data_IF_133238969095
#
_entry.id   IF_133238969095
#
_cell.length_a   1.000
_cell.length_b   1.000
_cell.length_c   1.000
_cell.angle_alpha   90.00
_cell.angle_beta   90.00
_cell.angle_gamma   90.00
#
_symmetry.space_group_name_H-M   'P 1'
#
loop_
_entity.id
_entity.type
_entity.pdbx_description
1 polymer ?
#
# COMPACT_ATOMS: atom_id res chain seq x y z
N UNK A 1 61.12 27.30 40.62
CA UNK A 1 61.20 26.43 40.69
C UNK A 1 59.63 26.36 40.91
N UNK A 2 58.56 25.86 40.05
CA UNK A 2 57.03 25.64 40.01
C UNK A 2 56.91 24.68 38.87
N UNK A 3 56.54 23.61 39.57
CA UNK A 3 56.12 22.15 39.06
C UNK A 3 54.47 22.30 38.62
N UNK A 4 54.09 22.59 37.30
CA UNK A 4 52.48 22.07 36.65
C UNK A 4 52.49 20.78 36.70
N UNK A 5 51.39 20.41 37.04
CA UNK A 5 50.64 19.16 36.98
C UNK A 5 49.48 19.53 35.47
N UNK A 6 49.77 18.36 35.17
CA UNK A 6 48.91 18.57 33.70
C UNK A 6 47.72 17.65 33.84
N UNK A 7 46.48 17.74 34.64
CA UNK A 7 45.46 16.86 34.39
C UNK A 7 45.30 16.57 32.95
N UNK A 8 44.98 14.98 32.56
CA UNK A 8 44.64 14.73 31.99
C UNK A 8 43.10 14.23 31.74
N UNK A 9 41.98 15.07 30.99
CA UNK A 9 40.67 14.85 30.59
C UNK A 9 40.63 13.50 30.03
N UNK A 10 40.22 12.34 30.18
CA UNK A 10 39.95 11.28 29.78
C UNK A 10 38.35 11.27 28.97
N UNK A 11 38.32 11.93 27.89
CA UNK A 11 37.06 11.46 26.77
C UNK A 11 36.95 10.01 26.68
N UNK A 12 35.61 9.68 27.48
CA UNK A 12 34.95 8.53 26.59
C UNK A 12 34.35 8.65 25.82
N UNK A 13 34.47 8.44 24.49
CA UNK A 13 33.50 8.15 23.51
C UNK A 13 32.74 7.12 23.29
N UNK A 14 31.57 7.19 24.18
CA UNK A 14 30.80 5.71 23.37
C UNK A 14 30.62 5.58 22.01
N UNK A 15 31.03 4.51 21.65
CA UNK A 15 30.68 3.75 20.49
C UNK A 15 29.14 3.13 20.25
N UNK A 16 28.52 4.35 20.11
CA UNK A 16 26.99 3.85 19.70
C UNK A 16 26.92 2.70 18.38
N UNK A 17 26.68 1.71 18.66
CA UNK A 17 27.32 0.35 17.83
C UNK A 17 25.74 0.56 16.95
N UNK A 18 25.59 1.07 16.03
CA UNK A 18 25.11 1.16 14.98
C UNK A 18 24.43 -0.05 14.30
N UNK A 19 23.12 -0.69 15.11
CA UNK A 19 22.91 -2.17 14.54
C UNK A 19 23.19 -1.88 12.86
N UNK A 20 23.57 -3.10 12.21
CA UNK A 20 23.65 -3.88 10.70
C UNK A 20 21.92 -3.99 10.75
N UNK A 21 21.27 -3.66 9.64
CA UNK A 21 19.61 -3.96 9.71
C UNK A 21 20.35 -5.00 8.94
N UNK A 22 19.12 -5.92 9.05
CA UNK A 22 19.09 -7.35 8.81
C UNK A 22 18.92 -7.80 6.98
N UNK A 23 20.00 -8.29 6.28
CA UNK A 23 19.41 -7.97 4.83
C UNK A 23 18.68 -9.56 4.67
N UNK A 24 17.96 -9.35 3.40
CA UNK A 24 16.83 -10.22 3.12
C UNK A 24 16.94 -10.57 1.79
N UNK A 25 16.77 -11.94 1.41
CA UNK A 25 17.03 -12.42 -0.03
C UNK A 25 15.72 -13.31 0.24
N UNK A 26 14.51 -13.00 -0.39
CA UNK A 26 13.14 -13.64 -0.51
C UNK A 26 13.62 -14.97 -1.19
N UNK A 27 14.31 -14.88 -2.18
CA UNK A 27 14.30 -16.26 -3.14
C UNK A 27 14.91 -17.55 -2.49
N UNK A 28 15.60 -17.11 -1.17
CA UNK A 28 16.62 -18.26 -0.34
C UNK A 28 15.86 -18.78 0.65
N UNK A 29 16.66 -19.53 1.30
CA UNK A 29 15.86 -20.08 2.92
C UNK A 29 16.06 -18.60 3.35
N UNK A 30 15.48 -18.56 4.57
CA UNK A 30 14.49 -19.25 4.95
C UNK A 30 12.75 -18.98 4.13
N UNK A 31 12.81 -17.92 3.54
CA UNK A 31 11.78 -17.50 2.38
C UNK A 31 11.21 -18.11 1.63
N UNK A 32 12.34 -18.99 0.78
CA UNK A 32 12.10 -19.74 -0.63
C UNK A 32 10.83 -19.57 -1.12
N UNK A 33 10.57 -17.99 -1.48
CA UNK A 33 9.26 -17.65 -2.33
C UNK A 33 8.82 -17.75 -3.55
N UNK A 34 9.50 -19.03 -4.54
CA UNK A 34 9.37 -18.73 -5.33
C UNK A 34 8.76 -20.54 -5.56
N UNK A 35 9.40 -20.89 -4.32
CA UNK A 35 8.71 -22.81 -4.09
C UNK A 35 7.31 -22.19 -3.53
N UNK A 36 7.30 -21.51 -2.67
CA UNK A 36 5.90 -21.17 -1.80
C UNK A 36 4.78 -21.76 -3.15
N UNK A 37 3.78 -22.50 -2.11
CA UNK A 37 2.51 -22.71 -2.66
C UNK A 37 1.74 -21.70 -2.24
N UNK A 38 1.13 -20.63 -3.23
CA UNK A 38 0.13 -19.20 -2.65
C UNK A 38 -1.17 -19.69 -2.24
N UNK A 39 -1.21 -19.07 -1.39
CA UNK A 39 -2.85 -18.75 -0.31
C UNK A 39 -3.76 -17.93 -0.50
N UNK A 40 -3.03 -16.61 -1.51
CA UNK A 40 -4.10 -15.42 -1.59
C UNK A 40 -5.38 -15.88 -2.23
N UNK A 41 -5.78 -14.90 -2.12
CA UNK A 41 -7.60 -14.94 -2.48
C UNK A 41 -7.47 -15.01 -4.16
N UNK A 42 -6.21 -14.77 -5.28
CA UNK A 42 -6.61 -14.68 -6.86
C UNK A 42 -6.23 -16.39 -6.71
N UNK A 43 -4.95 -17.10 -5.84
CA UNK A 43 -5.01 -18.44 -6.07
C UNK A 43 -6.05 -19.52 -5.69
N UNK A 44 -7.06 -19.11 -4.98
CA UNK A 44 -8.04 -19.50 -4.35
C UNK A 44 -9.20 -19.47 -5.76
N UNK A 45 -9.02 -18.22 -6.28
CA UNK A 45 -10.33 -17.91 -7.44
C UNK A 45 -9.72 -18.22 -8.49
N UNK A 46 -8.63 -18.65 -9.04
CA UNK A 46 -8.15 -19.35 -10.07
C UNK A 46 -8.31 -20.84 -10.47
N UNK A 47 -8.18 -21.38 -8.92
CA UNK A 47 -8.35 -23.16 -8.83
C UNK A 47 -10.28 -23.27 -8.98
N UNK A 48 -11.06 -22.32 -8.88
CA UNK A 48 -12.31 -22.17 -8.75
C UNK A 48 -12.72 -22.02 -10.56
N UNK A 49 -11.51 -20.82 -11.39
CA UNK A 49 -12.09 -21.03 -12.45
C UNK A 49 -11.66 -22.21 -13.03
N UNK A 50 -10.18 -22.54 -12.92
CA UNK A 50 -9.82 -23.65 -13.58
C UNK A 50 -10.91 -25.22 -13.31
N UNK A 51 -11.70 -24.80 -12.55
CA UNK A 51 -12.54 -26.38 -12.35
C UNK A 51 -14.39 -25.40 -12.91
N UNK A 52 -14.33 -24.38 -13.41
CA UNK A 52 -15.37 -24.25 -14.06
C UNK A 52 -16.75 -23.91 -12.68
N UNK A 53 -16.25 -23.69 -11.62
CA UNK A 53 -16.89 -23.32 -10.64
C UNK A 53 -16.86 -21.90 -10.86
N UNK A 54 -16.27 -20.61 -11.12
CA UNK A 54 -16.25 -19.84 -11.46
C UNK A 54 -16.29 -19.23 -12.78
N UNK A 55 -17.11 -18.53 -13.65
CA UNK A 55 -17.65 -18.27 -15.18
C UNK A 55 -17.18 -16.68 -15.57
N UNK A 56 -16.09 -16.59 -16.04
CA UNK A 56 -15.59 -14.97 -16.35
C UNK A 56 -16.28 -15.37 -17.61
N UNK A 57 -16.90 -13.97 -18.09
CA UNK A 57 -17.14 -13.77 -19.41
C UNK A 57 -16.55 -13.18 -20.20
N UNK A 58 -16.53 -13.79 -21.41
CA UNK A 58 -14.74 -13.56 -22.35
C UNK A 58 -15.37 -12.64 -23.59
N UNK A 59 -17.08 -12.09 -23.38
CA UNK A 59 -17.68 -11.57 -25.01
C UNK A 59 -16.78 -10.30 -25.63
N UNK A 60 -16.18 -9.15 -24.03
CA UNK A 60 -15.71 -8.35 -24.13
C UNK A 60 -14.73 -8.20 -23.23
N UNK A 61 -13.82 -7.18 -23.50
CA UNK A 61 -12.82 -7.06 -22.62
C UNK A 61 -13.09 -6.52 -21.11
N UNK A 62 -14.25 -5.76 -21.45
CA UNK A 62 -15.01 -5.08 -19.82
C UNK A 62 -15.80 -5.85 -19.33
N UNK A 63 -16.31 -6.59 -20.03
CA UNK A 63 -17.28 -8.60 -19.29
C UNK A 63 -16.05 -8.50 -18.90
N UNK A 64 -15.00 -9.41 -18.98
CA UNK A 64 -14.21 -9.94 -19.04
C UNK A 64 -13.54 -9.15 -17.56
N UNK A 65 -13.39 -8.14 -17.49
CA UNK A 65 -12.54 -7.62 -16.41
C UNK A 65 -13.54 -7.41 -15.25
N UNK A 66 -15.09 -6.73 -15.81
CA UNK A 66 -15.65 -6.68 -14.45
C UNK A 66 -16.39 -7.89 -13.79
N UNK A 67 -16.10 -8.96 -14.59
CA UNK A 67 -16.40 -10.66 -14.13
C UNK A 67 -15.08 -11.30 -13.27
N UNK A 68 -14.04 -10.70 -13.67
CA UNK A 68 -12.85 -10.82 -12.68
C UNK A 68 -13.15 -10.01 -11.40
N UNK A 69 -12.70 -8.69 -11.80
CA UNK A 69 -13.29 -7.79 -10.52
C UNK A 69 -14.33 -8.60 -9.41
N UNK A 70 -15.65 -8.80 -9.92
CA UNK A 70 -16.55 -9.49 -9.18
C UNK A 70 -16.06 -10.65 -8.64
N UNK A 71 -15.80 -11.75 -9.25
CA UNK A 71 -15.18 -13.12 -8.71
C UNK A 71 -13.95 -12.71 -7.22
N UNK A 72 -13.69 -11.34 -7.07
CA UNK A 72 -12.39 -11.12 -6.31
C UNK A 72 -12.99 -10.66 -5.66
N UNK A 73 -14.03 -10.20 -5.29
CA UNK A 73 -14.66 -9.11 -4.81
C UNK A 73 -13.95 -7.82 -4.67
N UNK A 74 -13.83 -7.24 -5.81
CA UNK A 74 -13.61 -6.08 -5.71
C UNK A 74 -14.42 -4.90 -6.55
N UNK A 75 -15.00 -3.78 -5.59
CA UNK A 75 -15.69 -2.21 -6.19
C UNK A 75 -15.14 -1.84 -7.37
N UNK A 76 -16.37 -2.02 -8.19
CA UNK A 76 -15.38 -0.93 -9.31
C UNK A 76 -15.07 0.40 -8.87
N UNK A 77 -16.12 0.96 -7.87
CA UNK A 77 -15.73 2.28 -7.69
C UNK A 77 -14.47 2.34 -6.89
N UNK A 78 -13.14 1.33 -6.88
CA UNK A 78 -11.97 1.45 -6.37
C UNK A 78 -10.88 1.93 -7.67
N UNK A 79 -11.90 2.50 -9.19
CA UNK A 79 -10.71 2.72 -10.19
C UNK A 79 -10.03 3.78 -9.84
N UNK A 80 -8.90 3.75 -10.23
CA UNK A 80 -7.56 4.60 -10.48
C UNK A 80 -7.27 4.62 -12.03
N UNK A 81 -6.94 5.98 -12.50
CA UNK A 81 -6.50 5.35 -13.99
C UNK A 81 -5.11 6.62 -13.75
N UNK A 82 -4.28 5.46 -14.19
CA UNK A 82 -3.11 5.98 -14.77
C UNK A 82 -2.32 5.94 -16.28
N UNK A 83 -1.72 6.86 -16.82
CA UNK A 83 -0.96 7.06 -18.43
C UNK A 83 0.61 7.35 -17.90
N UNK A 84 1.34 7.48 -17.00
CA UNK A 84 2.63 6.94 -16.89
C UNK A 84 2.97 5.60 -17.26
N UNK A 85 3.58 5.65 -17.92
CA UNK A 85 4.43 4.14 -18.64
C UNK A 85 5.25 3.36 -17.44
N UNK A 86 4.88 2.94 -16.56
CA UNK A 86 5.40 2.51 -15.41
C UNK A 86 5.38 1.12 -15.03
N UNK A 87 4.76 0.49 -16.21
CA UNK A 87 4.53 -1.04 -15.59
C UNK A 87 5.24 -2.00 -16.54
N UNK A 88 4.56 -3.05 -16.56
CA UNK A 88 5.17 -4.39 -17.50
C UNK A 88 4.49 -3.94 -19.29
N UNK A 89 3.60 -2.97 -19.10
CA UNK A 89 2.83 -2.91 -20.40
C UNK A 89 3.31 -1.34 -20.62
N UNK A 90 4.32 -0.82 -20.83
CA UNK A 90 4.66 0.61 -20.95
C UNK A 90 4.89 0.86 -22.00
N UNK A 91 4.74 0.07 -23.06
CA UNK A 91 4.70 0.03 -24.31
C UNK A 91 3.13 0.35 -25.27
N UNK A 92 2.37 0.07 -24.14
CA UNK A 92 0.69 0.66 -24.82
C UNK A 92 0.21 1.47 -23.84
N UNK A 93 0.86 2.04 -22.93
CA UNK A 93 0.16 2.91 -21.11
C UNK A 93 1.08 4.48 -21.54
N UNK A 94 -0.08 5.24 -22.18
CA UNK A 94 0.38 6.65 -22.23
C UNK A 94 -0.83 7.11 -22.02
N UNK A 95 -0.96 8.91 -22.21
CA UNK A 95 -2.16 9.70 -22.10
C UNK A 95 -3.25 9.32 -22.55
N UNK A 96 -3.24 8.51 -24.11
CA UNK A 96 -4.52 8.47 -24.73
C UNK A 96 -4.89 6.82 -24.44
N UNK A 97 -3.81 5.82 -23.61
CA UNK A 97 -4.82 5.01 -23.28
C UNK A 97 -4.24 4.56 -22.00
N UNK A 98 -4.81 5.14 -21.12
CA UNK A 98 -4.34 5.11 -19.45
C UNK A 98 -4.92 3.60 -18.82
N UNK A 99 -3.86 2.85 -18.20
CA UNK A 99 -4.11 2.02 -17.35
C UNK A 99 -5.21 2.01 -16.23
N UNK A 100 -5.91 1.27 -15.94
CA UNK A 100 -6.89 1.18 -14.58
C UNK A 100 -6.48 0.28 -13.46
N UNK A 101 -6.53 0.70 -12.52
CA UNK A 101 -6.39 -0.25 -11.58
C UNK A 101 -7.16 -0.49 -10.81
N UNK A 102 -7.75 -1.19 -10.03
CA UNK A 102 -8.85 -1.74 -9.00
C UNK A 102 -8.38 -2.32 -7.99
N UNK A 103 -8.71 -2.15 -6.92
CA UNK A 103 -8.07 -2.71 -5.56
C UNK A 103 -9.54 -3.00 -4.48
N UNK A 104 -9.19 -3.89 -3.75
CA UNK A 104 -9.55 -4.26 -2.30
C UNK A 104 -8.75 -4.11 -0.99
N UNK A 105 -8.98 -4.75 0.21
CA UNK A 105 -7.90 -4.73 0.90
C UNK A 105 -6.77 -5.71 0.85
N UNK A 106 -6.67 -6.63 -0.06
CA UNK A 106 -5.10 -7.69 -0.51
C UNK A 106 -5.73 -7.83 -2.61
N UNK A 107 -5.98 -7.56 -2.95
CA UNK A 107 -5.98 -7.76 -3.94
C UNK A 107 -5.95 -6.72 -4.91
N UNK A 108 -5.31 -6.42 -6.25
CA UNK A 108 -4.97 -5.67 -6.37
C UNK A 108 -4.90 -5.98 -8.25
N UNK A 109 -5.68 -5.50 -9.32
CA UNK A 109 -6.06 -5.39 -10.48
C UNK A 109 -5.34 -4.27 -11.85
N UNK A 110 -4.58 -4.59 -12.75
CA UNK A 110 -4.43 -3.52 -13.38
C UNK A 110 -4.72 -3.79 -14.97
N UNK A 111 -5.53 -3.20 -15.44
CA UNK A 111 -5.84 -3.28 -16.60
C UNK A 111 -5.94 -1.94 -18.20
N UNK A 112 -5.47 -2.28 -19.20
CA UNK A 112 -4.95 -1.44 -20.06
C UNK A 112 -5.88 -2.22 -21.12
N UNK A 113 -6.54 -0.87 -21.89
CA UNK A 113 -7.16 -1.50 -23.32
C UNK A 113 -6.56 -2.05 -24.05
N UNK A 114 -6.71 -3.16 -24.83
CA UNK A 114 -6.34 -3.84 -25.70
C UNK A 114 -5.14 -4.56 -25.05
N UNK A 115 -4.52 -4.88 -24.06
CA UNK A 115 -3.36 -5.33 -22.87
C UNK A 115 -3.85 -6.69 -22.48
N UNK A 116 -3.11 -7.07 -21.45
CA UNK A 116 -3.32 -7.73 -20.88
C UNK A 116 -3.78 -7.24 -18.80
N UNK A 117 -4.30 -8.57 -18.40
CA UNK A 117 -4.97 -8.33 -17.03
C UNK A 117 -3.79 -8.43 -16.06
N UNK A 118 -2.90 -7.57 -15.30
CA UNK A 118 -2.00 -7.74 -13.97
C UNK A 118 -3.16 -7.80 -13.16
N UNK A 119 -2.12 -9.16 -12.13
CA UNK A 119 -3.26 -9.56 -10.68
C UNK A 119 -1.82 -9.18 -9.81
N UNK A 120 -2.08 -8.28 -8.40
CA UNK A 120 -1.32 -8.72 -7.53
C UNK A 120 -1.87 -8.88 -6.35
N UNK A 121 -1.85 -10.39 -5.52
CA UNK A 121 -2.71 -10.62 -4.86
C UNK A 121 -1.80 -11.13 -2.98
N UNK A 122 -2.12 -10.42 -1.82
CA UNK A 122 -1.18 -10.78 -0.84
C UNK A 122 -1.46 -11.70 -0.09
N UNK A 123 -0.30 -12.31 -0.20
CA UNK A 123 -0.02 -14.01 -0.01
C UNK A 123 -0.32 -13.82 2.03
N UNK A 124 -0.60 -14.19 2.69
CA UNK A 124 -0.43 -14.26 4.12
C UNK A 124 0.76 -14.05 4.84
N UNK A 125 1.53 -15.15 4.00
CA UNK A 125 3.00 -15.69 4.45
C UNK A 125 4.16 -14.56 4.01
N UNK A 126 3.95 -14.66 2.33
CA UNK A 126 5.06 -14.25 1.15
C UNK A 126 4.58 -12.90 0.92
N UNK A 127 3.50 -12.25 1.22
CA UNK A 127 2.93 -10.73 0.41
C UNK A 127 3.33 -11.01 -0.90
N UNK A 128 2.93 -10.16 -1.94
CA UNK A 128 2.53 -9.74 -3.33
C UNK A 128 3.16 -11.00 -3.94
N UNK A 129 1.71 -12.11 -4.74
CA UNK A 129 2.16 -12.15 -5.81
C UNK A 129 1.18 -11.43 -6.79
N UNK A 130 2.52 -12.31 -8.07
CA UNK A 130 2.42 -12.27 -9.37
C UNK A 130 1.70 -12.87 -9.86
N UNK A 131 0.33 -12.43 -10.93
CA UNK A 131 -0.33 -13.02 -11.83
C UNK A 131 -1.01 -11.94 -13.05
N UNK A 132 -0.34 -12.73 -14.12
CA UNK A 132 -0.91 -12.67 -15.56
C UNK A 132 -2.42 -12.92 -16.00
N UNK A 133 -3.27 -12.35 -16.65
CA UNK A 133 -3.98 -13.11 -17.65
C UNK A 133 -3.36 -12.87 -18.86
N UNK A 134 -3.31 -13.89 -19.65
CA UNK A 134 -2.83 -13.06 -21.14
C UNK A 134 -3.90 -12.45 -21.86
N UNK A 135 -3.55 -11.26 -23.04
CA UNK A 135 -4.69 -11.07 -23.50
C UNK A 135 -5.86 -11.31 -24.32
N UNK A 136 -6.92 -10.89 -23.52
CA UNK A 136 -8.47 -11.69 -24.05
C UNK A 136 -8.13 -11.65 -25.44
N UNK A 137 -8.93 -12.48 -25.87
CA UNK A 137 -9.54 -12.34 -27.24
C UNK A 137 -11.08 -12.62 -27.27
N UNK A 138 -11.87 -11.61 -27.46
CA UNK A 138 -13.24 -11.50 -27.13
C UNK A 138 -14.07 -12.65 -27.95
N UNK A 139 -14.87 -13.15 -27.00
CA UNK A 139 -15.86 -14.12 -27.70
C UNK A 139 -15.17 -15.96 -27.55
N UNK A 140 -13.23 -15.85 -27.38
CA UNK A 140 -12.67 -16.77 -26.98
C UNK A 140 -13.24 -17.45 -25.67
N UNK A 141 -12.50 -18.88 -25.01
CA UNK A 141 -12.44 -19.43 -23.65
C UNK A 141 -11.58 -17.84 -22.64
N UNK A 142 -11.11 -18.38 -21.80
CA UNK A 142 -10.58 -18.23 -20.44
C UNK A 142 -8.93 -17.46 -21.12
N UNK A 143 -8.39 -16.55 -20.75
CA UNK A 143 -7.04 -16.16 -21.65
C UNK A 143 -6.69 -17.15 -20.07
N UNK A 144 -4.59 -17.83 -20.46
CA UNK A 144 -3.67 -17.93 -20.18
C UNK A 144 -3.80 -17.48 -18.34
N UNK A 145 -3.70 -18.13 -17.27
CA UNK A 145 -3.19 -17.31 -16.07
C UNK A 145 -2.02 -18.20 -15.96
N UNK A 146 -1.12 -16.95 -15.23
CA UNK A 146 0.33 -17.34 -15.34
C UNK A 146 1.16 -16.55 -14.10
N UNK A 147 1.67 -17.22 -12.84
CA UNK A 147 2.21 -16.84 -11.84
C UNK A 147 3.80 -16.01 -12.95
N UNK A 148 4.13 -14.72 -12.52
CA UNK A 148 5.05 -14.34 -12.82
C UNK A 148 6.39 -13.45 -12.16
N UNK A 149 7.33 -13.93 -12.61
CA UNK A 149 8.56 -13.32 -11.96
C UNK A 149 9.31 -12.12 -12.64
N UNK A 150 8.53 -11.38 -13.78
CA UNK A 150 9.29 -10.41 -14.40
C UNK A 150 8.75 -9.03 -13.95
N UNK A 151 7.85 -9.03 -12.64
CA UNK A 151 7.32 -8.12 -11.81
C UNK A 151 8.57 -7.57 -10.62
N UNK A 152 9.55 -8.65 -10.30
CA UNK A 152 10.75 -8.41 -9.44
C UNK A 152 11.49 -7.57 -10.07
N UNK A 153 11.51 -6.90 -11.20
CA UNK A 153 12.44 -5.47 -11.60
C UNK A 153 11.88 -3.93 -10.54
N UNK A 154 10.73 -4.08 -10.41
CA UNK A 154 10.08 -3.22 -10.04
C UNK A 154 9.92 -3.36 -8.30
N UNK A 155 8.59 -4.32 -8.28
CA UNK A 155 8.14 -5.05 -7.12
C UNK A 155 8.67 -5.78 -5.89
N UNK A 156 10.26 -5.48 -6.21
CA UNK A 156 10.96 -6.11 -5.34
C UNK A 156 12.76 -5.48 -5.50
N UNK A 157 12.28 -3.67 -5.56
CA UNK A 157 13.48 -3.26 -5.75
C UNK A 157 13.59 -2.28 -4.30
N UNK A 158 14.41 -1.09 -4.34
CA UNK A 158 14.86 -0.48 -3.42
C UNK A 158 13.02 0.19 -2.58
N UNK A 159 12.26 0.35 -3.46
CA UNK A 159 10.58 1.23 -3.06
C UNK A 159 10.63 -0.17 -1.94
N UNK A 160 10.60 -1.02 -1.90
CA UNK A 160 10.25 -2.21 -1.23
C UNK A 160 10.55 -2.89 -0.34
N UNK A 161 11.90 -2.78 0.05
CA UNK A 161 13.32 -2.69 0.76
C UNK A 161 13.49 -3.81 0.52
N UNK A 162 13.59 -4.37 -1.20
CA UNK A 162 13.79 -6.01 -1.58
C UNK A 162 13.06 -6.95 -1.49
N UNK A 163 11.78 -6.62 -0.65
CA UNK A 163 10.96 -8.03 -0.47
C UNK A 163 9.77 -7.47 -1.59
N UNK A 164 9.00 -8.64 -1.82
CA UNK A 164 7.80 -8.71 -2.94
C UNK A 164 6.60 -8.11 -2.06
N UNK A 165 6.93 -6.78 -3.17
CA UNK A 165 6.02 -5.87 -2.62
C UNK A 165 5.02 -4.50 -3.27
N UNK A 166 4.48 -3.45 -2.79
CA UNK A 166 3.87 -2.53 -3.86
C UNK A 166 4.62 -1.74 -3.73
N UNK A 167 4.11 -0.91 -5.76
CA UNK A 167 4.50 0.33 -5.30
C UNK A 167 3.86 1.55 -6.13
N UNK A 168 3.79 2.32 -5.85
CA UNK A 168 2.96 3.49 -6.87
C UNK A 168 3.74 4.69 -7.05
N UNK A 169 4.00 5.10 -7.80
CA UNK A 169 5.39 6.54 -8.41
C UNK A 169 4.66 7.64 -8.87
N UNK A 170 5.03 8.92 -8.86
CA UNK A 170 4.73 9.39 -9.20
C UNK A 170 5.78 10.67 -10.16
N UNK A 171 5.36 10.96 -10.95
CA UNK A 171 5.89 11.55 -12.28
C UNK A 171 5.66 11.88 -12.94
N UNK A 172 6.09 13.18 -13.85
CA UNK A 172 6.16 13.74 -15.42
C UNK A 172 5.97 12.92 -16.07
N UNK A 173 4.93 12.49 -16.96
CA UNK A 173 5.12 11.97 -18.17
C UNK A 173 5.00 12.89 -19.69
N UNK A 174 6.04 11.99 -20.41
CA UNK A 174 5.81 12.60 -22.04
C UNK A 174 4.32 12.15 -22.44
N UNK A 175 4.34 12.84 -23.81
CA UNK A 175 2.63 12.29 -24.85
C UNK A 175 3.07 10.34 -24.74
N UNK A 176 4.59 10.14 -25.54
CA UNK A 176 4.69 8.40 -24.91
C UNK A 176 4.28 7.60 -23.96
N UNK A 177 3.90 8.32 -22.24
CA UNK A 177 3.98 8.04 -21.45
C UNK A 177 5.55 7.57 -20.74
N UNK A 178 6.44 7.98 -21.05
CA UNK A 178 7.52 7.79 -20.72
C UNK A 178 8.23 9.08 -19.55
N UNK A 179 8.83 8.66 -18.45
CA UNK A 179 8.92 9.77 -17.70
C UNK A 179 9.83 10.58 -18.07
N UNK A 180 9.78 11.96 -17.85
CA UNK A 180 10.59 13.00 -17.79
C UNK A 180 11.27 13.50 -16.61
N UNK A 181 10.72 13.62 -15.38
CA UNK A 181 11.12 14.16 -14.28
C UNK A 181 10.28 13.02 -13.33
N UNK A 182 10.80 12.70 -12.08
CA UNK A 182 10.76 11.37 -11.05
C UNK A 182 10.44 12.19 -9.68
N UNK A 183 9.11 12.65 -9.20
CA UNK A 183 8.63 13.61 -8.08
C UNK A 183 8.80 12.62 -6.75
N UNK A 184 8.24 11.47 -6.84
CA UNK A 184 8.66 10.28 -5.70
C UNK A 184 8.66 8.58 -6.41
N UNK A 185 9.78 8.08 -6.33
CA UNK A 185 9.74 6.40 -6.58
C UNK A 185 10.06 5.52 -5.42
N UNK A 186 11.09 6.18 -4.36
CA UNK A 186 11.47 5.14 -3.53
C UNK A 186 10.63 5.10 -1.89
N UNK A 187 9.35 5.68 -1.88
CA UNK A 187 8.55 5.86 -0.44
C UNK A 187 7.28 5.35 -1.05
N UNK A 188 6.40 4.87 0.07
CA UNK A 188 5.26 4.40 -0.03
C UNK A 188 4.61 4.71 1.50
N UNK A 189 2.81 5.14 1.36
CA UNK A 189 2.29 5.44 2.61
C UNK A 189 1.56 6.77 2.80
N UNK A 190 0.75 7.17 3.54
CA UNK A 190 -0.25 8.08 4.05
C UNK A 190 0.33 9.26 4.60
N UNK A 191 2.06 8.97 4.70
CA UNK A 191 3.08 10.24 5.04
C UNK A 191 3.42 11.19 4.31
N UNK A 192 3.70 10.60 2.73
CA UNK A 192 3.71 11.25 1.86
C UNK A 192 2.83 12.72 1.36
N UNK A 193 3.55 13.88 1.37
CA UNK A 193 2.89 15.16 1.17
C UNK A 193 2.21 15.02 -0.31
N UNK A 194 0.69 15.38 -0.67
CA UNK A 194 0.27 15.24 -1.19
C UNK A 194 0.53 15.62 -2.44
N UNK A 195 0.96 17.35 -1.95
CA UNK A 195 1.87 17.81 -3.46
C UNK A 195 2.76 17.13 -4.47
N UNK A 196 3.46 15.86 -3.70
CA UNK A 196 4.17 14.78 -4.32
C UNK A 196 3.70 13.50 -4.89
N UNK A 197 2.65 13.60 -4.30
CA UNK A 197 1.76 12.52 -4.99
C UNK A 197 0.86 12.74 -6.32
N UNK A 198 0.15 11.81 -6.79
CA UNK A 198 -0.48 11.55 -8.31
C UNK A 198 0.11 12.44 -9.82
N UNK A 199 1.54 12.55 -9.52
CA UNK A 199 1.94 12.20 -11.34
C UNK A 199 1.69 11.51 -11.94
N UNK A 200 1.75 11.65 -13.49
CA UNK A 200 1.41 10.90 -13.97
C UNK A 200 0.07 9.82 -14.23
N UNK A 201 -0.85 10.51 -13.35
CA UNK A 201 -2.34 9.89 -12.78
C UNK A 201 -3.04 10.78 -13.19
N UNK A 202 -4.48 10.63 -13.50
CA UNK A 202 -5.58 11.18 -13.25
C UNK A 202 -6.41 11.24 -12.49
N UNK A 203 -6.99 12.20 -11.26
CA UNK A 203 -7.45 12.91 -10.58
C UNK A 203 -8.62 13.38 -10.58
N UNK A 204 -9.55 13.40 -10.02
CA UNK A 204 -10.84 13.49 -10.32
C UNK A 204 -11.56 13.60 -9.46
N UNK A 205 -12.69 14.07 -9.22
CA UNK A 205 -13.28 14.41 -7.93
C UNK A 205 -12.87 15.84 -7.47
N UNK A 206 -13.69 16.56 -6.28
CA UNK A 206 -13.45 17.97 -5.84
C UNK A 206 -12.23 17.80 -4.45
N UNK A 207 -11.22 18.18 -4.78
CA UNK A 207 -10.07 17.52 -3.80
C UNK A 207 -9.56 18.77 -3.22
N UNK A 208 -9.98 19.76 -3.84
CA UNK A 208 -9.44 21.40 -3.23
C UNK A 208 -7.54 21.35 -3.18
N UNK A 209 -6.72 20.65 -4.00
CA UNK A 209 -5.57 20.98 -3.95
C UNK A 209 -4.90 22.16 -5.36
N UNK A 210 -4.13 22.83 -4.65
CA UNK A 210 -4.39 23.86 -5.10
C UNK A 210 -3.28 23.85 -6.14
N UNK A 211 -1.60 23.15 -5.59
CA UNK A 211 -0.54 22.62 -6.21
C UNK A 211 -0.33 20.89 -6.45
N UNK A 212 -1.25 20.47 -7.51
CA UNK A 212 -1.73 18.94 -7.27
C UNK A 212 -0.30 18.65 -9.31
N UNK A 213 0.17 17.39 -9.10
CA UNK A 213 0.73 16.91 -10.48
C UNK A 213 0.29 15.89 -10.98
N UNK A 214 -1.21 15.66 -10.72
CA UNK A 214 -2.03 15.31 -11.54
C UNK A 214 -2.75 15.46 -13.00
N UNK A 215 -3.20 14.65 -13.76
CA UNK A 215 -3.71 15.34 -14.91
C UNK A 215 -2.92 16.01 -15.75
N UNK A 216 -1.57 15.64 -15.85
CA UNK A 216 0.19 16.80 -16.23
C UNK A 216 0.62 16.13 -16.90
N UNK A 217 1.18 15.85 -18.37
CA UNK A 217 2.06 15.67 -18.92
C UNK A 217 3.19 16.69 -19.48
N UNK A 218 4.24 16.62 -19.62
CA UNK A 218 5.63 17.53 -20.03
C UNK A 218 6.09 17.12 -21.32
N UNK A 219 6.96 18.47 -22.15
CA UNK A 219 7.75 18.20 -23.25
C UNK A 219 9.16 19.22 -22.43
N UNK A 220 10.21 18.28 -23.46
CA UNK A 220 11.03 19.45 -23.15
C UNK A 220 11.19 20.96 -23.42
N UNK A 221 11.63 21.69 -22.79
CA UNK A 221 11.22 23.17 -23.56
C UNK A 221 12.60 23.65 -24.22
N UNK A 222 12.63 24.48 -25.05
CA UNK A 222 13.81 24.93 -25.44
C UNK A 222 14.80 26.00 -24.56
N UNK A 223 14.05 26.56 -23.64
CA UNK A 223 14.34 27.06 -22.28
C UNK A 223 14.66 25.49 -21.52
N UNK A 224 15.86 26.16 -20.66
CA UNK A 224 16.13 25.18 -19.32
C UNK A 224 14.59 24.51 -18.31
N UNK A 225 14.35 23.17 -18.56
CA UNK A 225 13.55 23.05 -18.07
C UNK A 225 12.12 22.02 -18.94
N UNK A 226 10.58 21.70 -18.18
CA UNK A 226 9.81 21.42 -18.88
C UNK A 226 8.41 22.37 -18.91
N UNK A 227 7.98 22.00 -20.12
CA UNK A 227 6.54 22.51 -20.55
C UNK A 227 5.54 21.15 -19.80
N UNK A 228 4.66 21.44 -18.84
CA UNK A 228 3.61 21.20 -18.47
C UNK A 228 2.28 21.45 -19.80
N UNK A 229 1.75 20.63 -19.44
CA UNK A 229 0.23 20.57 -20.39
C UNK A 229 -0.47 19.72 -19.74
N UNK A 230 -1.95 20.39 -19.48
CA UNK A 230 -2.87 19.30 -18.59
C UNK A 230 -3.57 17.90 -20.07
N UNK A 231 -3.56 17.04 -19.11
CA UNK A 231 -4.35 15.75 -19.77
C UNK A 231 -5.79 15.37 -18.90
N UNK A 232 -6.74 16.38 -19.39
CA UNK A 232 -8.21 16.20 -18.97
C UNK A 232 -8.76 14.74 -19.17
N UNK A 233 -9.17 13.58 -17.92
CA UNK A 233 -9.95 12.63 -18.41
C UNK A 233 -10.94 12.73 -19.49
N UNK A 234 -10.86 11.61 -20.56
CA UNK A 234 -11.63 11.55 -22.13
C UNK A 234 -11.22 12.96 -22.48
N UNK A 235 -10.29 13.50 -22.34
CA UNK A 235 -9.66 14.50 -23.72
C UNK A 235 -8.76 13.80 -24.79
N UNK A 236 -8.04 13.30 -24.14
CA UNK A 236 -7.17 12.13 -24.95
C UNK A 236 -7.43 10.53 -25.44
N UNK A 237 -8.36 10.35 -24.25
CA UNK A 237 -8.47 8.93 -23.91
C UNK A 237 -10.13 8.48 -24.08
N UNK A 238 -10.24 6.96 -24.84
CA UNK A 238 -11.72 7.18 -25.14
C UNK A 238 -11.99 6.37 -23.42
N UNK A 239 -12.83 7.01 -22.48
CA UNK A 239 -13.16 6.74 -21.47
C UNK A 239 -14.21 5.22 -21.12
N UNK A 240 -14.41 5.39 -22.71
CA UNK A 240 -15.97 3.80 -22.49
C UNK A 240 -15.12 2.29 -22.78
N UNK A 241 -13.64 2.65 -22.53
CA UNK A 241 -12.80 1.80 -22.31
C UNK A 241 -12.71 0.97 -20.96
N UNK A 242 -12.92 1.72 -20.35
CA UNK A 242 -12.60 2.02 -18.95
C UNK A 242 -14.38 1.17 -18.21
N UNK A 243 -14.31 0.80 -17.19
CA UNK A 243 -15.64 0.44 -16.24
C UNK A 243 -16.56 2.37 -16.01
N UNK A 244 -15.62 2.97 -15.46
CA UNK A 244 -15.98 4.04 -14.94
C UNK A 244 -15.39 4.76 -15.52
N UNK A 245 -16.09 6.45 -15.74
CA UNK A 245 -15.34 7.35 -16.09
C UNK A 245 -14.17 8.14 -15.23
N UNK A 246 -13.92 7.87 -13.88
CA UNK A 246 -13.38 8.63 -13.32
C UNK A 246 -12.14 8.32 -12.52
N UNK A 247 -11.72 8.77 -11.88
CA UNK A 247 -10.24 8.01 -10.75
C UNK A 247 -10.36 9.01 -9.87
N UNK A 248 -11.63 8.76 -8.61
CA UNK A 248 -11.71 9.57 -7.58
C UNK A 248 -10.49 9.66 -5.89
N UNK A 249 -10.54 10.94 -5.81
CA UNK A 249 -9.26 10.94 -5.19
C UNK A 249 -9.54 10.68 -3.75
N UNK A 250 -10.82 10.11 -2.91
CA UNK A 250 -10.64 8.85 -2.40
C UNK A 250 -10.05 7.76 -2.16
N UNK A 251 -10.28 7.07 -3.24
CA UNK A 251 -9.75 5.59 -3.60
C UNK A 251 -7.83 5.85 -3.77
N UNK A 252 -7.65 6.82 -4.18
CA UNK A 252 -5.67 7.23 -4.25
C UNK A 252 -5.60 7.13 -2.52
N UNK A 253 -6.22 7.74 -2.05
CA UNK A 253 -5.94 8.06 -0.64
C UNK A 253 -5.54 7.00 -0.06
N UNK A 254 -6.59 6.00 0.01
CA UNK A 254 -7.00 4.63 0.58
C UNK A 254 -5.98 3.79 0.18
N UNK A 255 -5.96 3.66 -1.12
CA UNK A 255 -4.51 2.64 -2.03
C UNK A 255 -3.18 3.59 -1.45
N UNK A 256 -2.92 4.80 -1.56
CA UNK A 256 -1.39 5.05 -0.84
C UNK A 256 -1.46 4.69 0.73
N UNK A 257 -2.54 4.45 1.52
CA UNK A 257 -2.58 4.05 2.86
C UNK A 257 -2.14 2.35 2.96
N UNK A 258 -2.82 1.75 1.77
CA UNK A 258 -2.92 0.15 1.84
C UNK A 258 -1.18 0.03 1.36
N UNK A 259 -0.79 0.40 0.73
CA UNK A 259 1.39 0.52 -0.10
C UNK A 259 1.59 0.26 0.86
N UNK A 260 1.82 1.40 1.81
CA UNK A 260 2.63 1.54 3.34
C UNK A 260 2.39 0.43 4.19
N UNK A 261 1.19 0.53 3.91
CA UNK A 261 0.73 -0.70 5.31
C UNK A 261 1.61 -2.38 4.99
N UNK A 262 0.85 -2.80 3.81
CA UNK A 262 1.55 -3.92 3.53
C UNK A 262 2.75 -4.04 3.25
N UNK A 263 3.67 -3.44 2.39
CA UNK A 263 5.05 -2.70 2.52
C UNK A 263 5.77 -3.04 3.63
N UNK A 264 5.26 -2.74 5.06
CA UNK A 264 6.05 -2.59 6.31
C UNK A 264 5.97 -3.97 7.00
N UNK A 265 4.33 -4.07 6.84
CA UNK A 265 3.99 -5.72 7.18
C UNK A 265 5.23 -6.48 6.59
N UNK A 266 5.36 -6.78 5.42
CA UNK A 266 6.05 -8.04 4.69
C UNK A 266 7.47 -7.70 5.16
N UNK A 267 8.09 -5.94 5.09
CA UNK A 267 9.23 -6.50 4.91
C UNK A 267 9.76 -6.86 6.62
N UNK A 268 8.62 -6.52 7.85
CA UNK A 268 9.04 -7.01 8.98
C UNK A 268 8.84 -8.29 9.01
N UNK A 269 7.90 -8.87 8.73
CA UNK A 269 7.94 -10.44 8.34
C UNK A 269 9.13 -11.08 7.72
N UNK A 270 9.49 -10.41 6.59
CA UNK A 270 10.49 -11.31 6.09
C UNK A 270 11.93 -10.78 7.33
N UNK A 271 11.98 -9.78 7.80
CA UNK A 271 13.56 -10.07 8.91
C UNK A 271 13.34 -10.42 9.94
N UNK A 272 12.18 -10.28 10.68
CA UNK A 272 11.90 -11.74 11.87
C UNK A 272 12.04 -13.10 11.16
N UNK A 273 11.65 -13.65 10.32
CA UNK A 273 11.35 -14.90 9.49
C UNK A 273 13.65 -14.98 9.30
N UNK A 274 13.71 -13.91 9.05
CA UNK A 274 15.61 -14.49 8.78
C UNK A 274 16.03 -14.69 10.05
N UNK A 275 15.92 -13.63 11.44
CA UNK A 275 16.25 -13.56 12.71
C UNK A 275 16.00 -14.45 13.26
N UNK A 276 14.68 -15.33 13.34
CA UNK A 276 14.58 -16.06 13.69
C UNK A 276 14.96 -18.00 13.11
N UNK A 277 15.36 -18.05 11.33
CA UNK A 277 16.51 -18.97 11.35
C UNK A 277 17.83 -18.89 11.74
N UNK A 278 18.31 -17.56 11.51
CA UNK A 278 19.81 -17.59 12.57
C UNK A 278 19.84 -17.82 13.80
N UNK A 279 18.70 -17.94 14.52
CA UNK A 279 18.82 -17.94 16.26
C UNK A 279 17.77 -20.03 15.89
N UNK A 280 17.95 -20.31 15.07
CA UNK A 280 17.12 -21.47 15.35
C UNK A 280 15.51 -21.76 15.98
N UNK A 281 15.01 -20.54 15.79
CA UNK A 281 13.75 -20.59 15.99
C UNK A 281 13.47 -19.65 17.27
N UNK A 282 14.45 -19.17 17.94
CA UNK A 282 14.37 -18.47 18.87
C UNK A 282 15.00 -16.99 18.02
N UNK A 283 14.26 -16.05 19.17
CA UNK A 283 15.02 -14.43 18.68
C UNK A 283 16.24 -14.38 19.45
N UNK A 284 17.50 -14.12 18.50
CA UNK A 284 18.55 -13.93 19.38
C UNK A 284 18.36 -12.45 20.16
N UNK A 285 19.27 -12.22 21.07
CA UNK A 285 19.34 -10.89 22.32
C UNK A 285 19.68 -9.93 21.33
N UNK A 286 21.01 -9.95 20.77
CA UNK A 286 21.59 -9.11 19.72
C UNK A 286 20.25 -8.54 18.59
N UNK A 287 19.02 -9.10 18.19
CA UNK A 287 18.29 -8.59 17.10
C UNK A 287 16.66 -8.25 17.67
N UNK A 288 16.93 -8.12 19.29
CA UNK A 288 15.86 -7.25 20.45
C UNK A 288 15.72 -6.32 19.72
N UNK A 289 16.79 -4.97 19.49
CA UNK A 289 16.63 -3.64 19.06
C UNK A 289 15.74 -3.61 17.51
N UNK A 290 16.53 -4.31 16.78
CA UNK A 290 15.83 -4.56 15.28
C UNK A 290 14.34 -5.09 15.34
N UNK A 291 14.04 -5.86 16.30
CA UNK A 291 12.04 -6.21 16.36
C UNK A 291 11.58 -4.88 17.03
N UNK A 292 12.49 -4.20 17.79
CA UNK A 292 12.10 -3.15 18.32
C UNK A 292 11.60 -1.95 17.24
N UNK A 293 12.81 -1.83 16.63
CA UNK A 293 12.10 -1.03 15.62
C UNK A 293 11.47 -1.09 14.32
N UNK A 294 11.04 -2.13 13.88
CA UNK A 294 9.96 -2.85 13.39
C UNK A 294 8.86 -2.50 14.07
N UNK A 295 8.48 -2.81 15.27
CA UNK A 295 7.20 -2.71 16.23
C UNK A 295 6.82 -1.27 16.15
N UNK A 296 7.77 -0.25 16.25
CA UNK A 296 7.90 0.90 16.60
C UNK A 296 6.84 1.63 15.23
N UNK A 297 8.16 1.02 13.90
CA UNK A 297 7.62 1.98 12.46
C UNK A 297 6.22 1.19 12.27
N UNK A 298 5.85 -0.05 12.91
CA UNK A 298 4.07 -0.64 12.45
C UNK A 298 3.40 -0.09 13.18
N UNK A 299 3.35 0.21 14.83
CA UNK A 299 2.50 0.86 15.47
C UNK A 299 2.42 2.44 15.15
N UNK A 300 3.52 3.17 14.99
CA UNK A 300 2.94 4.20 14.49
C UNK A 300 2.70 4.11 13.12
N UNK A 301 2.81 3.58 12.20
CA UNK A 301 2.20 3.68 10.85
C UNK A 301 0.67 2.99 11.29
N UNK A 302 0.23 2.45 11.98
CA UNK A 302 -1.55 1.87 12.17
C UNK A 302 -1.86 2.80 12.98
N UNK A 303 -1.15 3.32 13.52
CA UNK A 303 -1.74 4.61 14.71
C UNK A 303 -1.56 5.97 13.46
N UNK A 304 -1.58 6.34 12.65
CA UNK A 304 -1.65 7.14 11.20
C UNK A 304 -0.38 8.58 11.98
N UNK A 305 0.54 7.97 12.27
CA UNK A 305 1.50 9.15 12.47
C UNK A 305 1.69 9.43 11.38
N UNK A 306 2.23 10.82 10.77
CA UNK A 306 2.61 11.65 10.48
C UNK A 306 1.57 11.38 8.80
N UNK A 307 0.64 11.06 9.17
CA UNK A 307 -0.86 11.24 7.73
C UNK A 307 -0.61 12.77 7.34
N UNK A 308 -0.52 12.69 6.04
CA UNK A 308 -0.04 13.93 5.01
C UNK A 308 -1.54 14.79 5.28
N UNK A 309 -1.34 15.78 5.84
CA UNK A 309 -2.76 17.03 6.10
C UNK A 309 -3.35 17.02 4.76
N UNK A 310 -5.00 16.97 4.85
CA UNK A 310 -5.71 17.36 3.67
C UNK A 310 -5.81 18.89 3.55
N UNK A 311 -6.35 19.20 2.38
CA UNK A 311 -6.67 20.65 2.72
C UNK A 311 -7.80 20.84 3.50
N UNK A 312 -7.63 22.36 4.03
CA UNK A 312 -8.48 22.69 4.85
C UNK A 312 -9.83 22.81 4.24
N UNK A 313 -10.54 23.18 3.75
CA UNK A 313 -11.90 22.89 2.74
C UNK A 313 -12.14 21.39 2.78
N UNK A 314 -11.31 20.21 3.24
CA UNK A 314 -11.68 18.96 2.96
C UNK A 314 -11.24 18.88 1.89
N UNK A 315 -11.73 17.16 1.27
CA UNK A 315 -11.44 16.45 0.42
C UNK A 315 -13.66 15.67 0.09
N UNK A 316 -13.82 15.71 -1.11
CA UNK A 316 -15.18 14.72 -1.16
C UNK A 316 -14.80 13.74 -1.74
N UNK A 317 -14.97 12.89 -1.33
CA UNK A 317 -14.52 10.85 -1.83
C UNK A 317 -16.34 10.52 -2.66
N UNK A 318 -15.81 10.32 -4.10
CA UNK A 318 -17.09 9.16 -4.47
C UNK A 318 -18.13 8.38 -3.16
N UNK A 319 -19.38 8.82 -3.28
CA UNK A 319 -20.47 8.09 -2.88
C UNK A 319 -20.53 6.57 -2.96
N UNK A 320 -20.39 6.17 -4.37
CA UNK A 320 -20.19 4.64 -4.47
C UNK A 320 -19.24 3.92 -3.86
N UNK A 321 -18.10 4.52 -4.14
CA UNK A 321 -16.67 4.60 -3.23
C UNK A 321 -17.06 4.32 -1.63
N UNK A 322 -16.97 5.43 -1.17
CA UNK A 322 -17.52 5.10 0.54
C UNK A 322 -18.90 3.87 0.76
N UNK A 323 -19.82 3.83 -0.11
CA UNK A 323 -20.71 3.05 0.66
C UNK A 323 -20.03 1.58 0.31
N UNK A 324 -19.37 0.84 -0.91
CA UNK A 324 -18.42 -0.32 -0.74
C UNK A 324 -17.70 -0.35 -0.27
N UNK A 325 -16.64 0.70 0.09
CA UNK A 325 -15.62 0.54 1.37
C UNK A 325 -15.81 -0.19 2.06
N UNK A 326 -16.99 0.75 3.15
CA UNK A 326 -17.70 -0.01 4.13
C UNK A 326 -18.35 -1.05 4.45
N UNK A 327 -18.86 -1.28 3.26
CA UNK A 327 -19.92 -2.85 2.83
C UNK A 327 -19.43 -4.14 4.22
N UNK A 328 -18.33 -4.03 4.19
CA UNK A 328 -17.66 -4.96 5.15
C UNK A 328 -17.22 -4.46 6.54
N UNK A 329 -17.19 -3.66 7.28
CA UNK A 329 -16.89 -2.46 8.44
C UNK A 329 -17.25 -3.48 9.13
N UNK A 330 -15.96 -3.69 10.19
CA UNK A 330 -15.97 -3.90 11.43
C UNK A 330 -16.94 -2.80 12.35
N UNK A 331 -17.79 -3.17 12.90
CA UNK A 331 -18.55 -2.10 13.99
C UNK A 331 -18.49 -2.29 15.73
N UNK A 332 -18.39 -1.30 16.61
CA UNK A 332 -18.81 -1.52 17.61
C UNK A 332 -20.27 -1.75 17.95
N UNK A 333 -20.99 -2.22 19.12
CA UNK A 333 -22.34 -1.99 18.98
C UNK A 333 -22.73 -0.64 18.75
N UNK A 334 -21.85 0.66 19.16
CA UNK A 334 -22.01 1.95 19.21
C UNK A 334 -22.19 2.05 17.72
N UNK A 335 -21.63 1.17 16.39
CA UNK A 335 -21.86 1.61 14.96
C UNK A 335 -20.11 2.17 14.44
N UNK A 336 -19.52 2.78 15.66
CA UNK A 336 -17.86 3.03 15.27
C UNK A 336 -17.36 1.98 14.91
N UNK A 337 -16.61 2.24 13.46
CA UNK A 337 -15.95 1.41 12.79
C UNK A 337 -14.14 1.99 12.14
N UNK A 338 -13.33 1.35 12.32
CA UNK A 338 -11.79 2.13 11.51
C UNK A 338 -12.26 2.33 9.81
N UNK A 339 -12.95 1.81 9.45
CA UNK A 339 -13.39 2.18 8.22
C UNK A 339 -14.14 3.46 8.07
N UNK A 340 -14.98 3.96 8.85
CA UNK A 340 -15.68 5.14 8.84
C UNK A 340 -14.46 6.62 8.73
N UNK A 341 -14.91 7.31 7.41
CA UNK A 341 -14.56 8.47 6.82
C UNK A 341 -14.29 9.57 7.91
N UNK A 342 -13.51 10.86 7.95
CA UNK A 342 -13.71 11.75 8.24
C UNK A 342 -13.51 12.87 6.83
N UNK A 343 -12.42 12.67 6.32
CA UNK A 343 -12.47 13.87 5.03
C UNK A 343 -12.15 15.27 5.24
N UNK A 344 -12.35 15.75 6.16
CA UNK A 344 -12.54 17.38 6.55
C UNK A 344 -10.86 17.81 6.76
N UNK A 345 -9.94 16.72 7.42
CA UNK A 345 -8.42 16.96 8.19
C UNK A 345 -8.08 15.78 7.67
N UNK A 346 -8.48 14.80 7.65
CA UNK A 346 -7.91 13.65 7.70
C UNK A 346 -8.84 12.19 6.91
N UNK A 347 -8.19 11.19 6.92
CA UNK A 347 -8.72 10.56 5.33
C UNK A 347 -10.03 9.55 6.63
N UNK A 348 -9.02 9.07 7.90
CA UNK A 348 -10.10 8.40 8.84
C UNK A 348 -10.61 8.54 9.78
N UNK A 349 -11.58 8.58 10.33
CA UNK A 349 -12.39 9.68 11.86
C UNK A 349 -11.97 9.10 12.94
N UNK A 350 -11.11 7.30 13.33
CA UNK A 350 -10.70 7.09 14.21
C UNK A 350 -9.28 6.46 13.31
N UNK A 351 -8.30 7.35 14.07
CA UNK A 351 -7.13 6.82 13.02
C UNK A 351 -6.16 5.77 13.67
N UNK A 352 -6.61 4.09 13.26
CA UNK A 352 -6.04 3.14 13.18
C UNK A 352 -6.79 2.20 12.15
N UNK A 353 -5.51 2.04 11.56
CA UNK A 353 -5.44 1.30 10.41
C UNK A 353 -6.61 0.36 10.17
N UNK A 354 -7.51 0.21 9.36
CA UNK A 354 -8.50 -1.20 9.12
C UNK A 354 -7.53 -2.48 8.78
N UNK A 355 -6.43 -1.98 8.14
CA UNK A 355 -5.79 -3.71 7.54
C UNK A 355 -5.39 -4.35 8.50
N UNK A 356 -5.14 -3.77 9.67
CA UNK A 356 -5.23 -5.14 10.97
C UNK A 356 -6.10 -6.00 10.74
N UNK A 357 -7.15 -6.08 9.98
CA UNK A 357 -7.96 -7.31 9.87
C UNK A 357 -7.87 -8.15 8.76
N UNK A 358 -6.99 -7.52 7.84
CA UNK A 358 -6.10 -8.49 6.67
C UNK A 358 -5.79 -10.00 7.39
N UNK A 359 -5.62 -11.18 6.78
CA UNK A 359 -4.86 -12.43 6.44
C UNK A 359 -3.41 -11.57 7.11
N UNK A 360 -2.85 -10.35 6.02
CA UNK A 360 -1.42 -10.21 6.00
C UNK A 360 -1.19 -9.64 7.66
N UNK A 361 -1.56 -8.88 8.17
CA UNK A 361 -1.52 -9.19 9.62
C UNK A 361 -1.92 -9.67 10.75
N UNK A 362 -2.88 -10.92 10.16
CA UNK A 362 -3.21 -11.76 11.13
C UNK A 362 -2.45 -13.16 11.36
N UNK A 363 -1.65 -13.20 9.79
CA UNK A 363 -0.32 -14.27 10.14
C UNK A 363 1.11 -13.82 10.22
N UNK A 364 1.50 -11.93 11.03
CA UNK A 364 2.62 -11.52 11.35
C UNK A 364 2.97 -12.72 12.24
N UNK A 365 4.03 -12.67 12.32
CA UNK A 365 5.62 -13.21 13.58
C UNK A 365 4.54 -13.04 14.86
N UNK A 366 3.93 -14.28 15.92
CA UNK A 366 3.56 -13.67 16.89
C UNK A 366 3.84 -12.75 17.88
N UNK A 367 5.25 -13.46 17.89
CA UNK A 367 5.95 -12.32 18.60
C UNK A 367 6.21 -10.60 18.05
N UNK A 368 6.26 -10.64 17.14
CA UNK A 368 6.21 -8.89 16.77
C UNK A 368 4.97 -8.48 16.51
N UNK A 369 3.86 -9.18 16.55
CA UNK A 369 3.12 -8.84 16.47
C UNK A 369 2.28 -8.26 17.67
N UNK A 370 2.71 -9.35 18.84
CA UNK A 370 2.35 -9.18 20.26
C UNK A 370 3.19 -7.96 20.51
N UNK A 371 4.49 -7.61 20.22
CA UNK A 371 5.34 -6.29 20.66
C UNK A 371 4.38 -5.16 19.78
N UNK A 372 3.99 -5.31 18.44
CA UNK A 372 3.02 -3.91 17.71
C UNK A 372 2.30 -3.65 18.74
N UNK A 373 1.34 -4.59 19.38
CA UNK A 373 0.15 -4.33 20.16
C UNK A 373 0.60 -4.00 21.57
N UNK A 374 1.75 -4.20 21.89
CA UNK A 374 2.20 -3.26 23.06
C UNK A 374 2.63 -1.51 22.93
N UNK A 375 2.90 -1.46 21.97
CA UNK A 375 3.31 0.04 21.13
C UNK A 375 1.99 0.64 20.91
N UNK A 376 1.23 0.03 20.20
CA UNK A 376 0.03 0.72 19.75
C UNK A 376 -0.20 0.81 20.99
N UNK A 377 -0.32 0.14 22.24
CA UNK A 377 -1.48 0.66 23.75
C UNK A 377 -0.63 1.80 24.52
N UNK A 378 0.65 1.46 24.03
CA UNK A 378 1.11 2.87 24.60
C UNK A 378 1.28 3.97 24.10
N UNK A 379 0.73 3.98 22.86
CA UNK A 379 0.25 5.35 21.73
C UNK A 379 -1.28 5.56 22.39
N UNK A 380 -2.00 4.78 22.68
CA UNK A 380 -3.51 4.68 23.16
C UNK A 380 -3.98 4.85 24.40
N UNK A 381 -2.32 5.19 25.28
CA UNK A 381 -3.04 5.21 26.53
C UNK A 381 -3.94 6.95 26.93
N UNK A 382 -4.68 7.09 27.31
CA UNK A 382 -5.20 8.01 27.97
C UNK A 382 -4.37 9.11 29.21
N UNK A 383 -3.53 8.58 29.69
CA UNK A 383 -2.60 9.41 30.57
C UNK A 383 -1.63 9.11 30.25
N UNK A 384 -0.82 10.06 30.65
CA UNK A 384 0.83 10.03 30.38
C UNK A 384 1.02 10.07 28.79
N UNK A 385 0.32 10.59 28.11
CA UNK A 385 0.67 10.23 26.24
C UNK A 385 2.01 10.14 26.16
N UNK A 386 2.30 8.95 25.30
CA UNK A 386 3.75 9.35 24.55
C UNK A 386 3.34 10.36 23.95
N UNK A 387 4.40 11.65 24.24
CA UNK A 387 4.42 12.70 22.76
C UNK A 387 4.42 11.89 21.32
N UNK A 388 4.94 11.25 21.09
CA UNK A 388 5.52 11.05 19.71
C UNK A 388 3.88 10.22 18.94
N UNK A 389 2.66 10.33 19.84
CA UNK A 389 1.07 9.97 19.32
C UNK A 389 0.46 11.34 19.75
N UNK A 390 1.19 12.52 19.96
CA UNK A 390 0.36 13.66 20.30
C UNK A 390 -0.74 14.16 19.30
N UNK A 391 -1.18 13.47 18.01
CA UNK A 391 -1.57 13.77 16.89
C UNK A 391 -3.21 13.49 17.31
N UNK A 392 -3.40 12.21 18.01
CA UNK A 392 -4.55 11.42 18.57
C UNK A 392 -5.28 12.23 20.03
N UNK A 393 -5.93 12.70 19.76
CA UNK A 393 -6.62 13.13 21.16
C UNK A 393 -7.47 12.63 21.68
N UNK A 394 -7.55 12.42 23.11
CA UNK A 394 -8.12 11.62 24.24
C UNK A 394 -9.21 10.79 24.12
N UNK A 395 -10.24 11.15 23.24
CA UNK A 395 -11.80 10.73 22.87
C UNK A 395 -11.39 9.70 21.71
N UNK A 396 -10.63 10.12 20.89
CA UNK A 396 -10.51 9.38 19.27
C UNK A 396 -9.22 8.05 20.02
N UNK A 397 -8.46 8.34 20.88
CA UNK A 397 -7.86 7.03 21.91
C UNK A 397 -8.76 5.97 22.58
N UNK A 398 -9.68 6.37 23.03
CA UNK A 398 -10.35 5.90 23.37
C UNK A 398 -11.44 4.99 22.61
N UNK A 399 -12.06 5.62 21.92
CA UNK A 399 -12.64 5.56 20.54
C UNK A 399 -11.68 4.44 20.13
N UNK A 400 -10.76 4.31 19.48
CA UNK A 400 -10.30 3.30 18.84
C UNK A 400 -9.92 2.15 19.96
N UNK A 401 -9.49 2.69 20.89
CA UNK A 401 -9.50 1.28 22.21
C UNK A 401 -10.59 0.36 21.93
N UNK A 402 -11.50 0.68 22.17
CA UNK A 402 -13.09 0.30 22.18
C UNK A 402 -13.61 -0.54 21.09
N UNK A 403 -12.90 -0.04 19.60
CA UNK A 403 -13.03 -0.74 18.19
C UNK A 403 -12.40 -1.92 18.33
N UNK A 404 -11.09 -1.64 18.77
CA UNK A 404 -10.12 -2.83 19.02
C UNK A 404 -10.70 -3.74 19.76
N UNK A 405 -10.98 -3.83 20.99
CA UNK A 405 -11.22 -4.27 21.96
C UNK A 405 -12.74 -5.59 21.85
N UNK A 406 -13.56 -4.75 21.12
CA UNK A 406 -15.30 -5.32 20.37
C UNK A 406 -14.71 -5.93 18.86
N UNK A 407 -13.82 -5.69 18.15
CA UNK A 407 -13.83 -6.29 17.09
C UNK A 407 -12.44 -6.43 16.48
N UNK A 408 -11.83 -6.62 16.75
CA UNK A 408 -10.21 -7.21 16.55
C UNK A 408 -9.96 -8.72 16.89
N UNK A 409 -10.42 -9.91 16.33
CA UNK A 409 -9.42 -10.94 16.32
C UNK A 409 -8.08 -11.28 16.79
N UNK A 410 -8.09 -12.12 17.87
CA UNK A 410 -6.67 -12.19 18.06
C UNK A 410 -5.91 -11.37 18.84
N UNK A 411 -6.87 -10.50 19.57
CA UNK A 411 -5.98 -9.38 20.67
C UNK A 411 -5.90 -9.75 21.74
N UNK A 412 -4.51 -9.45 22.34
CA UNK A 412 -4.15 -9.88 23.54
C UNK A 412 -4.99 -9.47 24.94
N UNK A 413 -5.07 -10.11 25.44
CA UNK A 413 -5.85 -11.01 26.98
C UNK A 413 -5.29 -9.71 27.77
N UNK A 414 -4.12 -9.10 27.85
CA UNK A 414 -3.10 -7.96 28.20
C UNK A 414 -3.85 -6.23 28.06
N UNK A 415 -4.56 -6.33 26.90
CA UNK A 415 -4.94 -5.38 26.10
C UNK A 415 -6.44 -5.00 26.86
N UNK A 416 -7.22 -6.05 27.20
CA UNK A 416 -8.89 -5.73 27.55
C UNK A 416 -9.01 -5.13 29.06
#
# INVERSE_FOLDING_TARGET
>A
MTVRLAALSLCFLTASAVAVETQVTFREAPHKYLDHTPQDRFAAVQKQIEKGEVKLDTSSDKAFLASILKALDIPVSSQLLVFSASSLQSEIINPSNPRALYFNEDTYIGYVPGGKVEVIAMDPEMGAMFYIFERLRPGGGVPPMTRSDKCFNCHAGNATRRVPGLIAESLLPMLSGASLETYRRDEQGHQIPLEKRFGGWHLTGKHHLKDNLANLMGRTSSSRGFEKTPVEPGQMSDLNLHLIPTSDILPHLVHEHQLGFENRVFHAAYVMRQLLAEGRGSLPLAAKPEMETLADELARYILFADEAKLPTEGIEGDAEFIREFQRNKKSVKAGASLKDFDLKNRIFKYRCSYMIYTDSWQKLPAMLRERVYFKMAEGLREQNANPAYAHLPPDERRAIRTILKETLPGLPTWWR
#
